data_IF_239926338775
#
_entry.id   IF_239926338775
#
_cell.length_a   1.000
_cell.length_b   1.000
_cell.length_c   1.000
_cell.angle_alpha   90.00
_cell.angle_beta   90.00
_cell.angle_gamma   90.00
#
_symmetry.space_group_name_H-M   'P 1'
#
loop_
_entity.id
_entity.type
_entity.pdbx_description
1 polymer ?
#
# COMPACT_ATOMS: atom_id res chain seq x y z
N UNK A 1 -16.40 -33.91 -37.47
CA UNK A 1 -14.67 -34.43 -37.24
C UNK A 1 -13.87 -33.24 -37.30
N UNK A 2 -13.44 -33.00 -35.92
CA UNK A 2 -12.32 -32.73 -35.72
C UNK A 2 -11.23 -31.77 -36.26
N UNK A 3 -10.80 -30.82 -35.53
CA UNK A 3 -9.77 -30.89 -34.00
C UNK A 3 -9.23 -29.30 -33.77
N UNK A 4 -9.27 -28.53 -32.91
CA UNK A 4 -8.62 -28.59 -31.88
C UNK A 4 -7.08 -27.42 -32.26
N UNK A 5 -7.40 -26.36 -32.63
CA UNK A 5 -6.64 -25.00 -32.20
C UNK A 5 -5.86 -24.98 -30.77
N UNK A 6 -4.62 -25.84 -30.54
CA UNK A 6 -3.86 -25.80 -29.77
C UNK A 6 -2.57 -24.73 -29.80
N UNK A 7 -2.78 -23.08 -29.60
CA UNK A 7 -1.90 -22.44 -29.22
C UNK A 7 -1.11 -22.45 -28.88
N UNK A 8 0.31 -23.04 -28.42
CA UNK A 8 1.49 -23.31 -27.71
C UNK A 8 1.93 -22.05 -28.22
N UNK A 9 2.31 -20.74 -27.33
CA UNK A 9 2.56 -19.18 -27.16
C UNK A 9 4.10 -19.32 -26.68
N UNK A 10 5.08 -19.91 -26.90
CA UNK A 10 6.26 -19.79 -26.16
C UNK A 10 6.87 -18.83 -25.73
N UNK A 11 6.56 -18.55 -24.39
CA UNK A 11 7.05 -17.09 -23.75
C UNK A 11 8.54 -16.88 -23.70
N UNK A 12 9.02 -16.17 -25.19
CA UNK A 12 10.81 -15.64 -25.17
C UNK A 12 10.76 -15.17 -23.71
N UNK A 13 12.34 -15.84 -23.10
CA UNK A 13 12.86 -15.33 -22.21
C UNK A 13 13.60 -14.10 -22.32
N UNK A 14 13.26 -12.67 -21.95
CA UNK A 14 14.04 -11.62 -22.00
C UNK A 14 15.12 -11.26 -21.24
N UNK A 15 16.29 -11.59 -21.02
CA UNK A 15 17.73 -11.86 -20.45
C UNK A 15 18.15 -10.13 -20.29
N UNK A 16 17.30 -9.28 -18.99
CA UNK A 16 18.49 -8.46 -18.78
C UNK A 16 18.95 -8.64 -17.01
N UNK A 17 20.25 -9.21 -17.82
CA UNK A 17 21.10 -9.45 -16.42
C UNK A 17 21.30 -7.97 -15.76
N UNK A 18 21.16 -7.93 -14.31
CA UNK A 18 21.77 -7.07 -13.38
C UNK A 18 21.33 -7.78 -11.93
N UNK A 19 22.27 -8.41 -11.64
CA UNK A 19 23.25 -8.86 -10.55
C UNK A 19 21.88 -8.42 -9.05
N UNK A 20 21.80 -9.11 -8.52
CA UNK A 20 21.80 -9.89 -6.84
C UNK A 20 21.09 -11.12 -6.93
N UNK A 21 20.67 -12.15 -8.38
CA UNK A 21 19.98 -13.22 -8.63
C UNK A 21 20.16 -14.22 -7.70
N UNK A 22 19.64 -14.06 -6.89
CA UNK A 22 19.85 -15.66 -5.86
C UNK A 22 18.63 -15.81 -4.73
N UNK A 23 18.32 -14.68 -4.44
CA UNK A 23 17.16 -14.40 -3.75
C UNK A 23 15.69 -14.01 -3.93
N UNK A 24 15.80 -13.22 -5.09
CA UNK A 24 14.82 -12.44 -5.82
C UNK A 24 13.72 -13.51 -6.49
N UNK A 25 14.83 -14.31 -7.47
CA UNK A 25 13.79 -15.30 -8.11
C UNK A 25 13.13 -16.38 -7.06
N UNK A 26 13.77 -16.58 -6.07
CA UNK A 26 12.84 -16.99 -5.02
C UNK A 26 11.76 -17.01 -4.35
N UNK A 27 12.09 -15.18 -4.52
CA UNK A 27 10.56 -14.44 -4.03
C UNK A 27 9.17 -14.31 -5.27
N UNK A 28 9.66 -14.06 -6.33
CA UNK A 28 9.03 -14.09 -7.11
C UNK A 28 8.69 -15.68 -7.36
N UNK A 29 9.02 -16.54 -7.73
CA UNK A 29 8.71 -17.85 -6.97
C UNK A 29 7.82 -18.09 -6.42
N UNK A 30 7.55 -17.80 -5.07
CA UNK A 30 7.29 -17.71 -3.58
C UNK A 30 5.72 -16.67 -3.75
N UNK A 31 6.05 -15.60 -4.73
CA UNK A 31 4.47 -15.21 -5.19
C UNK A 31 3.67 -15.55 -5.87
N UNK A 32 4.25 -16.17 -6.87
CA UNK A 32 3.57 -16.56 -7.88
C UNK A 32 2.82 -18.07 -6.68
N UNK A 33 3.81 -18.64 -6.17
CA UNK A 33 2.62 -19.98 -5.56
C UNK A 33 1.59 -19.49 -4.88
N UNK A 34 1.61 -18.40 -4.27
CA UNK A 34 0.71 -17.74 -2.84
C UNK A 34 -0.52 -17.34 -3.80
N UNK A 35 -0.03 -16.97 -4.82
CA UNK A 35 -1.45 -15.96 -5.37
C UNK A 35 -1.96 -17.14 -6.26
N UNK A 36 -1.82 -18.08 -6.67
CA UNK A 36 -1.91 -19.55 -7.18
C UNK A 36 -2.88 -20.21 -6.60
N UNK A 37 -2.32 -20.24 -5.03
CA UNK A 37 -3.29 -20.93 -3.84
C UNK A 37 -4.01 -20.23 -3.21
N UNK A 38 -4.09 -18.66 -3.76
CA UNK A 38 -5.05 -17.57 -3.23
C UNK A 38 -6.38 -17.75 -4.15
N UNK A 39 -5.98 -18.67 -5.21
CA UNK A 39 -7.77 -18.57 -6.08
C UNK A 39 -7.73 -17.28 -6.87
N UNK A 40 -6.00 -16.82 -7.14
CA UNK A 40 -5.99 -15.44 -7.86
C UNK A 40 -6.13 -15.81 -9.40
N UNK A 41 -7.01 -15.27 -10.75
CA UNK A 41 -6.96 -15.68 -11.79
C UNK A 41 -5.27 -15.50 -12.31
N UNK A 42 -4.79 -16.48 -13.02
CA UNK A 42 -3.66 -15.62 -13.92
C UNK A 42 -3.66 -15.12 -15.11
N UNK A 43 -4.82 -15.39 -15.22
CA UNK A 43 -5.28 -14.16 -16.35
C UNK A 43 -5.51 -12.85 -16.24
N UNK A 44 -5.75 -12.15 -14.60
CA UNK A 44 -6.13 -11.26 -14.83
C UNK A 44 -4.95 -10.44 -14.16
N UNK A 45 -4.62 -8.93 -14.47
CA UNK A 45 -3.68 -8.02 -13.33
C UNK A 45 -4.39 -7.82 -12.11
N UNK A 46 -3.29 -8.92 -11.34
CA UNK A 46 -3.46 -8.37 -10.13
C UNK A 46 -2.89 -7.05 -9.62
N UNK A 47 -3.73 -6.61 -8.94
CA UNK A 47 -3.92 -5.10 -8.43
C UNK A 47 -1.91 -5.01 -7.98
N UNK A 48 -1.24 -4.36 -8.01
CA UNK A 48 0.04 -3.65 -7.54
C UNK A 48 -0.17 -3.60 -5.74
N UNK A 49 -0.87 -3.06 -5.31
CA UNK A 49 -0.89 -3.12 -3.79
C UNK A 49 -0.68 -4.45 -3.31
N UNK A 50 -1.63 -5.58 -3.54
CA UNK A 50 -2.02 -6.96 -3.32
C UNK A 50 -0.67 -7.64 -3.66
N UNK A 51 0.15 -7.42 -4.53
CA UNK A 51 1.57 -8.20 -5.00
C UNK A 51 2.40 -7.35 -3.82
N UNK A 52 2.52 -5.93 -3.78
CA UNK A 52 3.51 -5.68 -2.76
C UNK A 52 3.18 -6.68 -1.08
N UNK A 53 1.61 -6.29 -0.49
CA UNK A 53 1.32 -7.07 0.21
C UNK A 53 1.97 -8.65 1.07
N UNK A 54 1.94 -9.11 -0.35
CA UNK A 54 2.09 -10.66 -0.56
C UNK A 54 3.89 -10.90 -0.50
N UNK A 55 4.58 -9.83 -1.02
CA UNK A 55 5.89 -9.64 -0.84
C UNK A 55 6.19 -9.98 0.29
N UNK A 56 5.81 -8.56 1.02
CA UNK A 56 6.15 -8.17 2.44
C UNK A 56 5.85 -9.18 3.85
N UNK A 57 4.63 -9.79 3.55
CA UNK A 57 4.05 -11.10 3.99
C UNK A 57 4.90 -11.94 4.16
N UNK A 58 5.49 -12.56 2.31
CA UNK A 58 6.42 -13.25 2.48
C UNK A 58 7.42 -13.35 3.16
N UNK A 59 8.24 -12.21 3.02
CA UNK A 59 9.35 -11.87 3.84
C UNK A 59 9.47 -11.70 5.45
N UNK A 60 7.90 -11.07 6.09
CA UNK A 60 7.93 -11.31 7.43
C UNK A 60 7.85 -13.10 7.75
N UNK A 61 7.18 -13.64 6.96
CA UNK A 61 6.49 -15.49 7.63
C UNK A 61 8.21 -16.03 6.98
N UNK A 62 9.26 -15.59 6.16
CA UNK A 62 10.53 -16.38 5.90
C UNK A 62 11.53 -15.82 7.37
N UNK A 63 11.46 -14.88 7.75
CA UNK A 63 12.09 -14.44 9.09
C UNK A 63 11.96 -15.22 10.46
N UNK A 64 10.63 -15.62 10.67
CA UNK A 64 10.49 -16.75 11.45
C UNK A 64 11.01 -18.00 11.73
N UNK A 65 11.45 -18.65 10.55
CA UNK A 65 11.99 -19.88 10.46
C UNK A 65 13.40 -19.85 10.41
N UNK A 66 14.20 -19.89 11.67
CA UNK A 66 15.64 -20.46 11.81
C UNK A 66 15.98 -21.73 11.26
N UNK A 67 15.04 -22.59 11.11
CA UNK A 67 15.14 -24.10 10.35
C UNK A 67 15.11 -23.92 8.92
N UNK A 68 16.02 -24.62 8.76
CA UNK A 68 16.24 -24.94 7.23
C UNK A 68 14.77 -25.84 6.70
N UNK A 69 13.09 -25.41 6.62
CA UNK A 69 12.69 -26.72 5.79
C UNK A 69 11.38 -25.67 4.86
N UNK A 70 10.80 -26.19 3.73
CA UNK A 70 10.65 -26.28 2.93
C UNK A 70 9.70 -25.00 2.79
N UNK A 71 9.63 -24.34 1.31
CA UNK A 71 9.37 -23.19 0.22
C UNK A 71 7.06 -23.52 1.36
N UNK A 72 7.07 -24.69 0.81
CA UNK A 72 5.45 -25.14 0.71
C UNK A 72 5.47 -24.65 2.57
N UNK A 73 6.04 -24.85 3.62
CA UNK A 73 5.26 -24.38 4.67
C UNK A 73 5.10 -22.31 5.11
N UNK A 74 6.24 -22.06 4.37
CA UNK A 74 6.08 -20.64 4.40
C UNK A 74 5.45 -19.91 3.15
N UNK A 75 4.88 -20.77 2.29
CA UNK A 75 3.40 -20.72 1.63
C UNK A 75 2.11 -20.83 2.18
N UNK A 76 2.33 -22.46 2.97
CA UNK A 76 1.20 -22.63 3.71
C UNK A 76 0.91 -21.09 5.25
N UNK A 77 1.53 -20.75 5.54
CA UNK A 77 1.97 -19.70 6.76
C UNK A 77 0.94 -18.77 5.93
N UNK A 78 1.75 -17.99 5.10
CA UNK A 78 1.71 -16.60 4.10
C UNK A 78 -0.06 -16.78 3.65
N UNK A 79 -0.83 -17.96 3.05
CA UNK A 79 -1.88 -18.02 2.18
C UNK A 79 -3.17 -18.05 3.97
N UNK A 80 -2.81 -18.96 4.51
CA UNK A 80 -3.40 -19.03 6.15
C UNK A 80 -3.74 -17.71 6.69
N UNK A 81 -2.08 -16.30 7.14
CA UNK A 81 -2.91 -14.93 7.00
C UNK A 81 -3.30 -14.43 6.30
N UNK A 82 -3.45 -14.38 5.18
CA UNK A 82 -4.35 -13.98 3.94
C UNK A 82 -5.62 -14.25 4.16
N UNK A 83 -5.95 -15.35 4.47
CA UNK A 83 -7.37 -15.48 5.05
C UNK A 83 -7.65 -15.46 6.31
N UNK A 84 -6.67 -15.00 7.05
CA UNK A 84 -7.14 -14.46 8.52
C UNK A 84 -7.82 -12.59 8.01
N UNK A 85 -7.00 -12.28 7.09
CA UNK A 85 -7.43 -10.91 6.93
C UNK A 85 -8.56 -10.83 6.32
N UNK A 86 -9.29 -11.86 4.87
CA UNK A 86 -10.59 -11.92 4.76
C UNK A 86 -11.29 -12.03 5.33
N UNK A 87 -11.18 -12.74 6.93
CA UNK A 87 -12.45 -12.89 7.67
C UNK A 87 -12.25 -11.47 8.79
N UNK A 88 -11.96 -10.71 8.99
CA UNK A 88 -11.76 -9.58 9.42
C UNK A 88 -13.20 -8.69 8.92
N UNK A 89 -14.12 -8.77 9.68
CA UNK A 89 -15.36 -8.14 9.35
C UNK A 89 -15.13 -6.83 9.07
N UNK A 90 -15.62 -6.04 7.96
CA UNK A 90 -15.70 -4.77 7.08
C UNK A 90 -15.51 -3.71 8.12
N UNK A 91 -16.73 -3.99 9.35
CA UNK A 91 -17.49 -2.88 10.45
C UNK A 91 -16.30 -3.02 11.39
N UNK A 92 -15.19 -3.69 11.44
CA UNK A 92 -13.96 -3.66 12.38
C UNK A 92 -12.59 -2.52 11.44
N UNK A 93 -12.39 -2.88 10.14
CA UNK A 93 -11.09 -1.64 9.56
C UNK A 93 -12.41 -0.51 9.19
N UNK A 94 -14.05 -0.46 9.25
CA UNK A 94 -14.46 0.60 9.10
C UNK A 94 -14.21 1.51 10.55
N UNK A 95 -14.79 0.47 11.78
CA UNK A 95 -14.14 1.12 13.11
C UNK A 95 -12.95 1.86 13.28
N UNK A 96 -12.18 0.94 13.05
CA UNK A 96 -10.50 1.67 13.21
C UNK A 96 -10.32 3.07 12.48
N UNK A 97 -10.74 2.95 10.79
CA UNK A 97 -10.66 4.23 10.15
C UNK A 97 -11.43 5.13 10.94
N UNK A 98 -12.25 5.11 11.61
CA UNK A 98 -13.55 6.07 11.90
C UNK A 98 -12.92 6.40 13.54
N UNK A 99 -12.11 5.98 14.11
CA UNK A 99 -11.58 6.16 15.16
C UNK A 99 -10.03 7.27 15.19
N UNK A 100 -9.92 6.44 14.09
CA UNK A 100 -8.55 7.56 13.58
C UNK A 100 -8.94 9.02 13.04
N UNK A 101 -9.94 8.88 12.29
CA UNK A 101 -10.68 10.41 11.11
C UNK A 101 -11.01 11.13 12.73
N UNK A 102 -11.60 10.53 13.86
CA UNK A 102 -12.37 11.03 14.69
C UNK A 102 -11.43 11.98 15.73
N UNK A 103 -10.18 11.17 15.81
CA UNK A 103 -9.18 11.57 16.62
C UNK A 103 -8.32 12.76 16.10
N UNK A 104 -8.15 12.82 14.84
CA UNK A 104 -7.76 14.04 13.83
C UNK A 104 -8.53 15.57 13.95
N UNK A 105 -9.87 15.18 14.01
CA UNK A 105 -10.94 15.83 13.55
C UNK A 105 -10.97 16.94 14.75
N UNK A 106 -10.88 15.87 16.18
CA UNK A 106 -10.87 16.73 17.23
C UNK A 106 -10.13 17.52 17.92
N UNK A 107 -8.56 16.85 17.00
CA UNK A 107 -7.32 17.77 17.35
C UNK A 107 -7.73 18.85 16.58
N UNK A 108 -7.78 19.08 15.37
CA UNK A 108 -8.05 20.49 14.71
C UNK A 108 -8.81 21.11 15.20
N UNK A 109 -10.06 20.82 15.76
CA UNK A 109 -11.27 21.69 16.76
C UNK A 109 -10.93 22.15 17.64
N UNK A 110 -9.79 21.28 18.11
CA UNK A 110 -9.35 22.22 19.11
C UNK A 110 -8.04 23.08 19.23
N UNK A 111 -8.01 23.22 17.99
CA UNK A 111 -7.05 24.72 17.69
C UNK A 111 -7.73 25.95 17.08
N UNK A 112 -9.11 25.71 17.19
CA UNK A 112 -9.90 26.61 15.99
C UNK A 112 -9.42 28.21 16.70
N UNK A 113 -9.55 28.18 18.26
CA UNK A 113 -9.21 29.33 18.56
C UNK A 113 -7.89 29.87 18.27
N UNK A 114 -6.96 29.26 18.18
CA UNK A 114 -5.68 29.36 17.64
C UNK A 114 -5.68 29.58 15.83
N UNK A 115 -6.57 29.45 15.58
CA UNK A 115 -6.53 29.46 13.65
C UNK A 115 -7.25 30.79 13.93
N UNK A 116 -7.79 31.30 14.58
CA UNK A 116 -8.51 32.57 14.41
C UNK A 116 -7.80 33.59 15.09
N UNK A 117 -7.18 33.23 15.98
CA UNK A 117 -6.43 34.29 16.09
C UNK A 117 -4.92 34.44 15.60
N UNK A 118 -4.61 33.14 15.00
CA UNK A 118 -3.18 33.50 13.71
C UNK A 118 -3.48 34.55 12.34
N UNK A 119 -4.95 33.74 12.14
CA UNK A 119 -6.18 34.29 10.81
C UNK A 119 -5.98 36.24 10.98
N UNK A 120 -6.74 36.57 12.27
CA UNK A 120 -6.79 37.90 12.55
C UNK A 120 -5.11 38.89 12.67
N UNK A 121 -3.90 37.97 13.29
CA UNK A 121 -2.98 38.39 12.96
C UNK A 121 -2.63 38.78 11.27
N UNK A 122 -2.43 37.75 10.70
CA UNK A 122 -2.08 37.55 9.04
C UNK A 122 -3.07 39.14 8.48
N UNK A 123 -4.32 38.89 8.70
CA UNK A 123 -4.69 40.01 8.39
C UNK A 123 -4.70 41.60 8.55
N UNK A 124 -4.45 41.53 10.05
CA UNK A 124 -4.08 42.86 10.64
C UNK A 124 -2.45 43.08 10.01
N UNK A 125 -1.43 42.03 9.65
CA UNK A 125 -0.42 42.93 8.79
C UNK A 125 -0.52 43.21 7.40
N UNK A 126 -1.61 42.25 7.26
CA UNK A 126 -1.82 42.34 5.52
C UNK A 126 -2.54 43.94 5.19
N UNK A 127 -3.39 44.24 6.12
CA UNK A 127 -4.12 45.41 6.03
C UNK A 127 -2.90 46.61 6.59
N UNK A 128 -1.99 46.56 7.35
CA UNK A 128 -0.97 47.69 7.84
C UNK A 128 -0.36 47.51 6.68
N UNK A 129 -0.06 46.69 6.07
CA UNK A 129 0.89 46.88 4.77
C UNK A 129 0.34 47.65 3.45
N UNK A 130 -0.79 47.61 3.40
CA UNK A 130 -1.97 48.22 2.51
C UNK A 130 -2.14 49.49 2.53
N UNK A 131 -2.40 49.64 3.60
CA UNK A 131 -2.44 51.39 4.30
C UNK A 131 -0.86 52.03 4.20
N UNK A 132 0.13 51.50 4.54
CA UNK A 132 1.12 51.74 4.37
C UNK A 132 1.63 52.58 2.97
N UNK A 133 1.37 51.51 1.77
CA UNK A 133 1.49 50.97 0.41
C UNK A 133 0.28 52.82 0.61
N UNK A 134 -0.60 52.72 0.62
CA UNK A 134 -1.99 53.93 0.57
C UNK A 134 -1.28 55.26 0.74
N UNK A 135 -1.06 55.69 1.61
CA UNK A 135 -0.23 56.53 2.26
C UNK A 135 1.45 57.14 1.98
N UNK A 136 2.12 56.06 0.77
CA UNK A 136 3.35 56.70 0.37
C UNK A 136 2.86 57.30 -0.95
N UNK A 137 1.42 56.43 -1.80
CA UNK A 137 1.19 57.03 -2.87
C UNK A 137 0.55 58.53 -3.00
N UNK A 138 0.03 59.10 -1.81
CA UNK A 138 -1.08 59.90 -1.17
C UNK A 138 0.04 61.16 -1.22
N UNK A 139 1.48 61.27 -0.90
CA UNK A 139 2.14 62.16 -1.02
C UNK A 139 2.78 62.86 -2.35
#
# INVERSE_FOLDING_TARGET
MLEEDDDDDECEEDESETSDSSSEETLDGLLREVLSKLNFPCNKRIPEDVQILAMDLIVEEQRDDDSSDRREEVVRRVCKRFESWKEVESNTIDMMVEQDFRKELDEWKKSQDQVGETAMEIELAIFSLLVEEMAIELV
#
